data_IF_416848308581
#
_entry.id   IF_416848308581
#
_cell.length_a   1.000
_cell.length_b   1.000
_cell.length_c   1.000
_cell.angle_alpha   90.00
_cell.angle_beta   90.00
_cell.angle_gamma   90.00
#
_symmetry.space_group_name_H-M   'P 1'
#
loop_
_entity.id
_entity.type
_entity.pdbx_description
1 polymer ?
#
# COMPACT_ATOMS: atom_id res chain seq x y z
N UNK A 1 7.25 -7.02 10.66
CA UNK A 1 8.37 -7.22 9.01
C UNK A 1 7.52 -6.85 7.55
N UNK A 2 7.54 -6.84 7.02
CA UNK A 2 6.57 -7.28 5.08
C UNK A 2 7.72 -7.69 4.65
N UNK A 3 7.57 -8.83 4.26
CA UNK A 3 8.22 -10.12 3.05
C UNK A 3 7.41 -9.52 2.05
N UNK A 4 7.42 -9.21 1.04
CA UNK A 4 6.94 -8.55 -0.29
C UNK A 4 8.05 -9.64 -1.53
N UNK A 5 6.98 -9.85 -2.29
CA UNK A 5 8.00 -10.25 -4.15
C UNK A 5 8.56 -8.82 -4.35
N UNK A 6 9.67 -9.06 -5.08
CA UNK A 6 10.20 -8.14 -6.00
C UNK A 6 9.15 -7.33 -6.65
N UNK A 7 8.45 -8.14 -7.72
CA UNK A 7 7.39 -8.21 -8.78
C UNK A 7 6.66 -7.24 -8.33
N UNK A 8 5.99 -7.43 -6.94
CA UNK A 8 4.41 -6.83 -6.25
C UNK A 8 5.04 -5.57 -5.51
N UNK A 9 6.49 -5.70 -5.14
CA UNK A 9 7.07 -4.00 -4.63
C UNK A 9 7.36 -2.70 -6.14
N UNK A 10 7.69 -3.76 -6.96
CA UNK A 10 7.96 -2.96 -8.65
C UNK A 10 6.87 -2.54 -9.12
N UNK A 11 5.49 -3.49 -8.94
CA UNK A 11 4.34 -3.22 -9.36
C UNK A 11 4.12 -1.88 -8.35
N UNK A 12 3.60 -2.06 -7.21
CA UNK A 12 3.30 -0.61 -6.35
C UNK A 12 4.07 0.90 -6.82
N UNK A 13 5.48 0.66 -6.76
CA UNK A 13 6.48 1.81 -7.31
C UNK A 13 5.88 2.41 -8.72
N UNK A 14 6.22 1.32 -9.87
CA UNK A 14 5.26 1.93 -11.07
C UNK A 14 3.51 2.56 -10.96
N UNK A 15 3.04 2.00 -10.11
CA UNK A 15 1.46 2.55 -10.04
C UNK A 15 1.72 4.00 -9.45
N UNK A 16 2.49 4.42 -8.55
CA UNK A 16 2.79 5.29 -7.72
C UNK A 16 3.52 6.00 -8.80
N UNK A 17 4.25 5.87 -9.53
CA UNK A 17 4.60 6.98 -10.72
C UNK A 17 4.01 6.97 -12.18
N UNK A 18 3.26 6.07 -12.30
CA UNK A 18 2.23 6.32 -13.12
C UNK A 18 1.05 7.34 -12.87
N UNK A 19 0.83 7.33 -11.76
CA UNK A 19 -0.13 8.40 -11.21
C UNK A 19 0.09 10.07 -10.84
N UNK A 20 1.76 9.90 -10.57
CA UNK A 20 1.94 11.31 -10.41
C UNK A 20 1.56 11.90 -11.44
N UNK A 21 0.82 13.29 -10.90
CA UNK A 21 0.97 14.25 -9.89
C UNK A 21 0.08 13.82 -8.92
N UNK A 22 -1.11 12.85 -8.81
CA UNK A 22 -2.11 12.64 -7.86
C UNK A 22 -1.52 11.50 -6.91
N UNK A 23 -2.21 11.01 -5.89
CA UNK A 23 -1.65 10.43 -4.82
C UNK A 23 -2.29 8.51 -5.77
N UNK A 24 -1.53 7.72 -5.87
CA UNK A 24 -2.25 6.36 -6.25
C UNK A 24 -2.08 6.09 -4.90
N UNK A 25 -3.35 4.46 -4.88
CA UNK A 25 -3.73 4.01 -3.86
C UNK A 25 -4.03 2.40 -4.59
N UNK A 26 -4.04 1.71 -3.54
CA UNK A 26 -4.35 0.13 -3.82
C UNK A 26 -4.42 -0.77 -3.02
N UNK A 27 -4.87 -2.10 -2.96
CA UNK A 27 -4.36 -3.31 -1.98
C UNK A 27 -3.80 -4.35 -2.58
N UNK A 28 -2.89 -5.21 -1.68
CA UNK A 28 -2.64 -6.20 -2.05
C UNK A 28 -3.05 -7.08 -1.42
N UNK A 29 -4.06 -8.39 -1.75
CA UNK A 29 -4.42 -8.94 -1.04
C UNK A 29 -3.44 -10.89 -0.87
N UNK A 30 -4.05 -11.13 -0.15
CA UNK A 30 -3.44 -12.68 0.52
C UNK A 30 -4.38 -13.71 0.75
N UNK A 31 -3.96 -14.84 0.91
CA UNK A 31 -4.83 -15.41 1.72
C UNK A 31 -4.59 -15.34 3.15
N UNK A 32 -6.13 -15.80 3.77
CA UNK A 32 -6.81 -15.42 5.04
C UNK A 32 -5.35 -15.90 6.22
N UNK A 33 -4.73 -15.06 7.02
CA UNK A 33 -3.90 -15.74 8.10
C UNK A 33 -2.57 -16.13 7.86
N UNK A 34 -2.26 -15.75 6.55
CA UNK A 34 -0.24 -16.01 6.30
C UNK A 34 0.46 -15.39 6.13
N UNK A 35 -0.31 -13.82 6.15
CA UNK A 35 0.13 -12.61 6.25
C UNK A 35 1.01 -12.31 4.46
N UNK A 36 0.89 -13.02 3.24
CA UNK A 36 1.58 -12.80 1.99
C UNK A 36 0.92 -12.41 1.25
N UNK A 37 1.77 -10.98 0.86
CA UNK A 37 0.83 -10.38 -0.07
C UNK A 37 0.66 -11.35 -1.63
N UNK A 38 -0.18 -11.55 -2.37
CA UNK A 38 0.03 -12.09 -3.38
C UNK A 38 -1.22 -11.33 -4.66
N UNK A 39 -1.68 -11.13 -4.62
CA UNK A 39 -2.49 -10.49 -5.52
C UNK A 39 -3.24 -9.01 -5.29
N UNK A 40 -2.40 -8.42 -6.45
CA UNK A 40 -2.31 -6.87 -6.76
C UNK A 40 -3.47 -6.30 -7.35
N UNK A 41 -3.66 -5.60 -6.32
CA UNK A 41 -5.39 -4.43 -6.99
C UNK A 41 -5.18 -3.07 -7.08
N UNK A 42 -4.81 -2.68 -7.94
CA UNK A 42 -4.68 -1.15 -8.08
C UNK A 42 -6.05 -0.82 -7.89
N UNK A 43 -6.16 0.53 -7.29
CA UNK A 43 -7.28 0.88 -7.13
C UNK A 43 -7.73 2.54 -7.41
N UNK A 44 -8.38 2.81 -8.34
CA UNK A 44 -8.89 4.26 -8.50
C UNK A 44 -8.34 5.27 -7.10
N UNK A 45 -8.18 6.35 -7.40
CA UNK A 45 -8.07 7.31 -6.31
C UNK A 45 -9.10 8.85 -6.75
N UNK A 46 -10.38 7.82 -6.13
CA UNK A 46 -11.22 8.78 -6.39
C UNK A 46 -11.43 10.42 -5.71
N UNK A 47 -10.70 10.75 -5.03
CA UNK A 47 -10.61 12.03 -4.59
C UNK A 47 -9.59 12.83 -6.01
N UNK A 48 -8.70 12.11 -6.81
CA UNK A 48 -7.93 12.41 -7.64
C UNK A 48 -7.05 13.67 -7.60
N UNK A 49 -6.68 13.41 -6.34
CA UNK A 49 -5.96 14.67 -5.36
C UNK A 49 -4.23 14.44 -5.39
N UNK A 50 -3.55 14.96 -5.54
CA UNK A 50 -2.02 15.26 -5.12
C UNK A 50 -1.62 15.16 -3.72
N UNK A 51 -2.65 15.39 -2.80
CA UNK A 51 -2.45 15.58 -1.34
C UNK A 51 -3.41 14.32 -0.05
N UNK A 52 -4.60 13.81 -1.44
CA UNK A 52 -5.30 13.27 -0.64
C UNK A 52 -5.81 11.99 -1.54
N UNK A 53 -6.26 10.72 -0.98
CA UNK A 53 -6.81 9.45 -2.12
C UNK A 53 -7.80 9.45 -0.60
N UNK A 54 -8.41 8.51 -1.67
CA UNK A 54 -10.13 7.77 -1.35
C UNK A 54 -10.40 6.67 -2.56
N UNK A 55 -10.32 5.42 -1.80
CA UNK A 55 -10.59 4.33 -2.41
C UNK A 55 -12.43 4.84 -3.77
N UNK A 56 -12.49 4.47 -4.06
CA UNK A 56 -13.87 4.27 -5.44
C UNK A 56 -14.47 3.60 -4.55
N UNK A 57 -15.79 3.93 -4.19
CA UNK A 57 -16.44 2.98 -3.23
C UNK A 57 -16.73 1.71 -4.31
N UNK A 58 -17.09 1.40 -5.78
CA UNK A 58 -17.23 0.44 -5.84
C UNK A 58 -16.21 -0.48 -6.27
N UNK A 59 -14.75 0.17 -6.30
CA UNK A 59 -14.19 -0.89 -6.52
C UNK A 59 -13.45 -1.51 -5.10
N UNK A 60 -13.98 -0.77 -4.25
CA UNK A 60 -13.66 -1.34 -2.56
C UNK A 60 -14.93 -2.58 -2.63
N UNK A 61 -15.93 -2.45 -2.82
CA UNK A 61 -16.59 -3.03 -2.85
C UNK A 61 -16.42 -4.74 -3.68
N UNK A 62 -15.97 -4.26 -4.96
CA UNK A 62 -15.54 -5.23 -5.71
C UNK A 62 -14.82 -6.68 -5.14
N UNK A 63 -13.35 -5.61 -4.75
CA UNK A 63 -12.57 -6.29 -3.71
C UNK A 63 -13.13 -6.77 -2.30
N UNK A 64 -13.73 -6.36 -1.39
CA UNK A 64 -14.11 -6.94 -0.12
C UNK A 64 -15.15 -8.13 -0.36
N UNK A 65 -15.91 -8.29 -2.05
CA UNK A 65 -16.37 -9.48 -2.39
C UNK A 65 -15.52 -10.66 -2.84
N UNK A 66 -14.49 -10.41 -3.50
CA UNK A 66 -13.59 -11.00 -4.27
C UNK A 66 -12.54 -11.69 -3.48
N UNK A 67 -12.41 -10.64 -1.92
CA UNK A 67 -11.54 -11.53 -1.04
C UNK A 67 -12.23 -12.54 -0.10
N UNK A 68 -13.77 -12.26 -0.26
CA UNK A 68 -14.86 -12.79 0.83
C UNK A 68 -14.67 -14.56 -0.53
N UNK A 69 -14.82 -14.20 -1.58
CA UNK A 69 -15.24 -15.56 -2.38
C UNK A 69 -13.75 -16.30 -2.46
N UNK A 70 -12.83 -15.56 -2.49
CA UNK A 70 -11.45 -16.11 -2.33
C UNK A 70 -10.67 -16.55 -1.08
N UNK A 71 -11.08 -16.54 0.18
CA UNK A 71 -10.51 -16.43 1.34
C UNK A 71 -9.36 -15.85 1.84
N UNK A 72 -9.36 -14.23 1.45
CA UNK A 72 -8.34 -13.54 0.85
C UNK A 72 -8.50 -12.37 2.25
N UNK A 73 -7.47 -11.81 2.41
CA UNK A 73 -7.18 -10.89 3.53
C UNK A 73 -6.75 -9.70 2.75
N UNK A 74 -6.81 -8.51 3.44
CA UNK A 74 -6.13 -7.05 2.79
C UNK A 74 -4.65 -6.72 3.29
N UNK A 75 -3.49 -8.08 3.24
CA UNK A 75 -2.39 -7.69 3.35
C UNK A 75 -1.40 -6.59 3.51
N UNK A 76 -1.69 -5.92 2.33
CA UNK A 76 -0.86 -4.11 2.32
C UNK A 76 -2.45 -3.65 1.72
N UNK A 77 -2.16 -2.24 2.03
CA UNK A 77 -2.74 -1.23 2.08
C UNK A 77 -1.91 -0.12 1.62
N UNK A 78 -1.34 0.68 0.32
CA UNK A 78 -0.89 1.20 -0.05
C UNK A 78 -1.03 2.46 -0.61
N UNK A 79 -0.69 3.49 -0.67
CA UNK A 79 -0.52 4.62 -0.75
C UNK A 79 0.76 5.47 -1.65
N UNK A 80 0.71 6.73 -2.70
CA UNK A 80 1.41 7.67 -2.55
C UNK A 80 1.73 9.02 -2.23
N UNK A 81 3.14 9.47 -1.45
CA UNK A 81 2.66 10.96 -1.40
C UNK A 81 3.82 11.30 -2.71
N UNK A 82 2.78 12.51 -2.87
CA UNK A 82 3.69 12.91 -4.39
C UNK A 82 4.65 14.12 -4.26
N UNK A 83 4.31 15.06 -2.94
CA UNK A 83 5.54 16.01 -2.59
C UNK A 83 6.10 16.03 -1.64
N UNK A 84 6.09 15.09 -0.38
CA UNK A 84 6.53 14.89 0.88
C UNK A 84 7.26 13.52 0.92
N UNK A 85 7.77 12.94 2.23
CA UNK A 85 8.13 11.63 2.61
C UNK A 85 7.43 11.20 2.64
N UNK A 86 7.85 9.16 2.50
CA UNK A 86 7.18 8.18 2.77
C UNK A 86 6.54 7.86 4.25
N UNK A 87 6.14 8.52 4.55
CA UNK A 87 5.72 8.52 6.38
C UNK A 87 4.10 9.10 6.20
N UNK A 88 3.28 8.40 7.03
CA UNK A 88 1.95 8.85 7.56
C UNK A 88 1.33 10.11 7.62
N UNK A 89 0.41 10.57 7.36
CA UNK A 89 -0.19 12.29 7.91
C UNK A 89 -1.21 11.60 8.50
N UNK A 90 -1.46 12.45 9.35
CA UNK A 90 -2.29 12.97 10.22
C UNK A 90 -3.89 12.03 9.52
N UNK A 91 -4.18 12.52 8.61
CA UNK A 91 -5.28 11.61 8.19
C UNK A 91 -5.24 10.56 7.42
N UNK A 92 -3.99 9.93 7.10
CA UNK A 92 -3.02 8.64 6.99
C UNK A 92 -3.63 7.96 8.19
N UNK A 93 -3.38 8.57 9.02
CA UNK A 93 -3.63 7.35 10.50
C UNK A 93 -4.79 7.95 10.77
N UNK A 94 -5.89 8.54 10.53
CA UNK A 94 -7.10 8.58 10.74
C UNK A 94 -8.10 7.82 10.24
N UNK A 95 -7.83 7.65 9.13
CA UNK A 95 -8.50 6.23 8.00
C UNK A 95 -7.79 5.40 8.20
N UNK A 96 -7.25 4.82 8.84
CA UNK A 96 -6.06 3.63 9.29
C UNK A 96 -7.38 2.95 9.90
N UNK A 97 -8.08 1.79 9.45
CA UNK A 97 -9.10 0.66 9.76
C UNK A 97 -8.68 -0.76 9.62
N UNK A 98 -7.66 -0.68 8.89
CA UNK A 98 -6.89 -2.70 9.22
C UNK A 98 -6.16 -2.82 10.20
N UNK A 99 -6.33 -3.18 11.25
CA UNK A 99 -4.98 -3.15 12.20
C UNK A 99 -4.07 -4.27 11.96
N UNK A 100 -4.17 -5.06 11.22
CA UNK A 100 -3.28 -5.98 10.88
C UNK A 100 -2.51 -5.96 9.44
N UNK A 101 -3.11 -4.99 8.77
CA UNK A 101 -2.55 -4.64 7.16
C UNK A 101 -1.21 -3.93 7.59
N UNK A 102 0.03 -4.20 6.32
CA UNK A 102 0.94 -3.06 6.61
C UNK A 102 0.17 -2.22 5.67
N UNK A 103 0.24 -0.98 6.09
CA UNK A 103 0.88 0.31 5.12
C UNK A 103 2.00 0.68 4.62
N UNK A 104 2.16 0.79 3.64
CA UNK A 104 3.09 0.63 2.78
C UNK A 104 2.89 2.24 1.72
N UNK A 105 3.68 3.16 1.92
CA UNK A 105 3.64 4.59 1.38
C UNK A 105 4.57 4.20 0.12
N UNK A 106 4.99 5.29 -0.46
CA UNK A 106 6.25 4.90 -1.67
C UNK A 106 5.91 6.46 -1.95
N UNK A 107 6.81 7.09 -1.86
CA UNK A 107 7.64 8.52 -1.83
C UNK A 107 7.45 9.09 -3.64
N UNK A 108 6.50 9.87 -4.25
CA UNK A 108 7.26 9.95 -5.89
C UNK A 108 7.89 11.43 -5.96
N UNK A 109 8.11 12.11 -4.54
CA UNK A 109 8.30 13.67 -4.27
C UNK A 109 9.79 13.75 -5.02
N UNK A 110 9.83 15.39 -5.91
CA UNK A 110 11.34 15.59 -6.52
C UNK A 110 12.72 15.09 -5.91
N UNK A 111 13.53 14.36 -6.52
CA UNK A 111 14.64 13.97 -6.08
C UNK A 111 14.49 12.58 -5.04
N UNK A 112 13.23 12.57 -4.88
CA UNK A 112 13.67 10.42 -4.62
C UNK A 112 13.73 9.52 -6.07
N UNK A 113 15.31 9.04 -5.58
CA UNK A 113 15.39 8.38 -6.35
C UNK A 113 14.62 6.32 -6.19
N UNK A 114 14.86 5.62 -7.17
CA UNK A 114 14.29 4.00 -7.68
C UNK A 114 15.12 3.51 -6.41
N UNK A 115 16.45 3.88 -6.26
CA UNK A 115 17.74 3.01 -5.74
C UNK A 115 17.23 3.66 -3.98
N UNK A 116 16.32 4.63 -4.27
CA UNK A 116 16.47 5.37 -2.15
C UNK A 116 15.23 4.03 -1.25
N UNK A 117 16.28 3.49 -0.40
CA UNK A 117 15.58 2.54 0.59
C UNK A 117 14.10 3.20 1.17
N UNK A 118 14.18 4.96 1.24
CA UNK A 118 13.05 5.59 1.90
C UNK A 118 12.31 5.91 0.95
N UNK A 119 12.02 5.44 -0.56
CA UNK A 119 11.16 5.62 -1.18
C UNK A 119 9.37 5.21 -1.18
N UNK A 120 10.51 3.45 -0.69
CA UNK A 120 9.15 2.37 -0.08
C UNK A 120 9.07 2.02 1.71
N UNK A 121 8.26 2.68 2.30
CA UNK A 121 8.07 2.19 3.37
C UNK A 121 6.84 1.45 4.40
N UNK A 122 7.10 0.72 5.25
CA UNK A 122 6.35 -0.06 5.86
C UNK A 122 5.67 0.79 6.87
N UNK A 123 4.35 0.38 7.58
CA UNK A 123 4.03 0.88 8.79
C UNK A 123 2.89 -0.33 9.06
N UNK A 124 2.84 0.00 10.63
CA UNK A 124 1.61 -0.45 11.78
C UNK A 124 0.89 0.64 12.00
N UNK A 125 -0.38 0.51 11.55
CA UNK A 125 -0.68 1.46 12.26
C UNK A 125 -2.26 1.11 13.28
N UNK A 126 -2.19 1.36 14.76
CA UNK A 126 -2.69 0.35 15.68
C UNK A 126 -3.12 1.45 16.41
N UNK A 127 -4.53 1.55 16.26
CA UNK A 127 -4.80 2.90 17.48
C UNK A 127 -4.52 4.24 17.92
N UNK A 128 -4.22 4.27 16.18
CA UNK A 128 -3.78 5.90 16.01
C UNK A 128 -1.97 5.70 16.01
N UNK A 129 -1.38 4.39 16.53
CA UNK A 129 0.08 4.96 16.65
C UNK A 129 0.57 4.12 15.56
N UNK A 130 1.69 4.84 15.24
CA UNK A 130 2.74 4.38 13.99
C UNK A 130 2.97 3.90 14.18
N UNK A 131 3.89 2.74 13.76
CA UNK A 131 5.26 1.85 14.07
C UNK A 131 5.50 1.64 12.71
N UNK A 132 7.18 2.00 12.06
CA UNK A 132 8.02 1.42 10.74
C UNK A 132 7.89 0.29 11.48
N UNK A 133 7.99 -0.65 9.92
CA UNK A 133 8.31 -2.05 10.17
C UNK A 133 9.63 -2.02 9.02
N UNK A 134 10.45 -3.19 8.93
CA UNK A 134 11.28 -3.40 8.32
C UNK A 134 10.71 -4.38 6.68
N UNK A 135 11.28 -3.84 5.69
CA UNK A 135 10.76 -4.45 4.36
C UNK A 135 11.87 -5.43 3.89
N UNK A 136 11.12 -6.75 3.77
CA UNK A 136 12.31 -7.79 3.33
C UNK A 136 11.78 -7.58 1.72
N UNK A 137 12.24 -7.61 0.95
CA UNK A 137 12.33 -8.06 -0.71
C UNK A 137 12.34 -9.30 -1.24
N UNK A 138 12.04 -10.20 -1.62
CA UNK A 138 12.24 -11.86 -1.80
C UNK A 138 11.91 -11.84 -3.27
N UNK A 139 12.56 -12.90 -4.03
CA UNK A 139 12.18 -13.13 -5.44
C UNK A 139 10.82 -13.81 -5.53
N UNK A 140 10.58 -15.26 -4.42
CA UNK A 140 9.18 -15.74 -3.94
C UNK A 140 9.52 -16.00 -2.77
N UNK A 141 7.87 -16.69 -2.46
CA UNK A 141 8.02 -16.86 -0.86
C UNK A 141 8.37 -18.41 -1.00
N UNK A 142 8.70 -18.67 0.56
CA UNK A 142 9.29 -20.29 0.37
C UNK A 142 8.30 -20.77 1.17
N UNK A 143 8.41 -22.04 0.54
CA UNK A 143 7.33 -22.81 1.29
C UNK A 143 6.96 -23.28 2.97
#
# INVERSE_FOLDING_TARGET
MLTITRELRDRIVAHARADHPDEACGVVAGPAGTGRPERFVPMLNAARSPTFYEFDSGDLLKLYREMDDLDEEPVVIYHSHTATEAYPSRTDVSYASEPFAHYVLVSTAEGTDEADPYQFRSFRIVDGVITEEDVQVVEAYTA
#
